data_IF_178667690252
#
_entry.id   IF_178667690252
#
_cell.length_a   1.000
_cell.length_b   1.000
_cell.length_c   1.000
_cell.angle_alpha   90.00
_cell.angle_beta   90.00
_cell.angle_gamma   90.00
#
_symmetry.space_group_name_H-M   'P 1'
#
loop_
_entity.id
_entity.type
_entity.pdbx_description
1 polymer ?
#
# COMPACT_ATOMS: atom_id res chain seq x y z
N UNK A 1 -10.66 -24.63 -33.31
CA UNK A 1 -11.62 -24.86 -32.38
C UNK A 1 -12.85 -25.44 -33.50
N UNK A 2 -13.49 -24.72 -34.66
CA UNK A 2 -14.35 -25.03 -35.17
C UNK A 2 -14.59 -26.55 -36.02
N UNK A 3 -13.00 -26.52 -36.32
CA UNK A 3 -13.02 -27.89 -36.34
C UNK A 3 -13.31 -28.97 -35.45
N UNK A 4 -13.08 -28.86 -34.23
CA UNK A 4 -13.38 -30.10 -33.01
C UNK A 4 -14.85 -29.59 -32.84
N UNK A 5 -15.83 -28.41 -33.06
CA UNK A 5 -16.69 -28.99 -32.31
C UNK A 5 -17.71 -28.98 -33.82
N UNK A 6 -17.09 -29.08 -35.03
CA UNK A 6 -17.99 -30.02 -36.33
C UNK A 6 -17.48 -31.47 -36.36
N UNK A 7 -16.84 -31.84 -35.72
CA UNK A 7 -16.01 -33.20 -35.90
C UNK A 7 -16.83 -34.29 -34.54
N UNK A 8 -17.10 -33.56 -33.32
CA UNK A 8 -17.08 -34.34 -31.74
C UNK A 8 -18.99 -33.90 -32.02
N UNK A 9 -19.49 -34.53 -30.84
CA UNK A 9 -20.74 -34.10 -30.78
C UNK A 9 -20.95 -33.14 -29.61
N UNK A 10 -21.98 -32.45 -29.39
CA UNK A 10 -21.62 -31.87 -27.90
C UNK A 10 -21.55 -32.23 -26.89
N UNK A 11 -21.97 -33.26 -26.51
CA UNK A 11 -21.74 -33.66 -25.41
C UNK A 11 -20.46 -34.59 -25.34
N UNK A 12 -19.74 -34.99 -26.17
CA UNK A 12 -18.22 -35.15 -25.97
C UNK A 12 -17.62 -33.71 -25.31
N UNK A 13 -17.45 -32.79 -26.45
CA UNK A 13 -17.10 -31.42 -26.08
C UNK A 13 -17.36 -30.78 -24.46
N UNK A 14 -18.56 -31.15 -24.48
CA UNK A 14 -18.99 -30.25 -22.95
C UNK A 14 -18.96 -31.37 -21.59
N UNK A 15 -18.30 -32.59 -22.16
CA UNK A 15 -18.20 -33.18 -20.80
C UNK A 15 -16.17 -33.29 -20.72
N UNK A 16 -15.75 -32.93 -21.97
CA UNK A 16 -14.15 -32.33 -21.98
C UNK A 16 -13.84 -31.43 -21.43
N UNK A 17 -14.92 -30.68 -21.47
CA UNK A 17 -14.77 -29.03 -20.78
C UNK A 17 -15.25 -28.83 -19.25
N UNK A 18 -16.18 -29.55 -19.21
CA UNK A 18 -16.29 -29.78 -17.66
C UNK A 18 -15.45 -30.18 -17.00
N UNK A 19 -14.46 -31.82 -17.18
CA UNK A 19 -13.49 -32.41 -16.35
C UNK A 19 -12.04 -31.49 -16.85
N UNK A 20 -11.92 -30.39 -17.77
CA UNK A 20 -10.84 -29.43 -18.05
C UNK A 20 -11.37 -28.17 -16.95
N UNK A 21 -12.37 -28.07 -16.56
CA UNK A 21 -12.53 -26.67 -15.88
C UNK A 21 -12.56 -26.97 -14.14
N UNK A 22 -12.89 -28.38 -14.15
CA UNK A 22 -12.43 -28.71 -12.64
C UNK A 22 -11.51 -29.06 -12.32
N UNK A 23 -10.25 -29.05 -13.54
CA UNK A 23 -8.87 -29.21 -13.02
C UNK A 23 -7.96 -28.04 -12.90
N UNK A 24 -9.02 -26.96 -14.09
CA UNK A 24 -8.26 -25.64 -14.31
C UNK A 24 -9.33 -24.24 -13.53
N UNK A 25 -8.86 -23.68 -12.23
CA UNK A 25 -9.45 -22.80 -11.44
C UNK A 25 -9.62 -21.55 -12.87
N UNK A 26 -9.43 -21.28 -13.29
CA UNK A 26 -9.40 -19.96 -14.06
C UNK A 26 -10.74 -19.75 -15.33
N UNK A 27 -10.74 -21.20 -15.71
CA UNK A 27 -11.45 -21.88 -16.66
C UNK A 27 -12.98 -21.74 -15.98
N UNK A 28 -12.96 -22.54 -14.36
CA UNK A 28 -14.39 -22.34 -13.99
C UNK A 28 -14.78 -21.28 -13.75
N UNK A 29 -13.54 -20.40 -12.72
CA UNK A 29 -13.87 -19.27 -12.34
C UNK A 29 -14.84 -18.28 -13.79
N UNK A 30 -13.89 -18.43 -15.09
CA UNK A 30 -14.58 -17.65 -16.04
C UNK A 30 -15.73 -18.57 -16.92
N UNK A 31 -16.16 -19.60 -16.59
CA UNK A 31 -17.47 -20.53 -17.29
C UNK A 31 -18.58 -20.08 -16.15
N UNK A 32 -18.00 -19.86 -14.82
CA UNK A 32 -19.40 -20.14 -13.82
C UNK A 32 -20.12 -18.30 -14.01
N UNK A 33 -18.69 -17.06 -13.97
CA UNK A 33 -19.50 -15.86 -14.11
C UNK A 33 -20.14 -15.83 -15.90
N UNK A 34 -19.54 -16.28 -16.49
CA UNK A 34 -20.58 -16.26 -17.92
C UNK A 34 -21.74 -16.39 -18.35
N UNK A 35 -22.29 -18.15 -17.27
CA UNK A 35 -23.35 -17.89 -17.05
C UNK A 35 -24.07 -18.27 -16.13
N UNK A 36 -23.64 -17.51 -14.87
CA UNK A 36 -24.07 -16.73 -13.62
C UNK A 36 -23.70 -15.81 -13.00
N UNK A 37 -23.97 -14.51 -13.80
CA UNK A 37 -22.85 -12.90 -14.02
C UNK A 37 -23.40 -12.71 -12.49
N UNK A 38 -24.09 -12.70 -11.90
CA UNK A 38 -24.88 -12.08 -10.93
C UNK A 38 -24.56 -12.82 -9.72
N UNK A 39 -23.76 -13.70 -9.57
CA UNK A 39 -23.54 -15.23 -8.48
C UNK A 39 -21.75 -14.83 -8.07
N UNK A 40 -21.43 -13.93 -7.63
CA UNK A 40 -19.91 -13.94 -7.21
C UNK A 40 -20.15 -13.72 -5.65
N UNK A 41 -19.50 -15.00 -5.53
CA UNK A 41 -19.40 -15.05 -3.88
C UNK A 41 -18.04 -14.77 -3.51
N UNK A 42 -18.02 -13.39 -3.19
CA UNK A 42 -17.25 -12.62 -2.52
C UNK A 42 -16.52 -13.12 -1.30
N UNK A 43 -17.46 -13.74 -0.45
CA UNK A 43 -16.76 -14.65 0.68
C UNK A 43 -15.97 -15.96 0.21
N UNK A 44 -16.37 -17.01 -1.04
CA UNK A 44 -15.57 -17.95 -1.10
C UNK A 44 -14.27 -17.38 -2.24
N UNK A 45 -14.27 -16.36 -2.57
CA UNK A 45 -13.13 -15.80 -3.26
C UNK A 45 -12.15 -15.50 -2.46
N UNK A 46 -12.65 -14.88 -0.75
CA UNK A 46 -12.05 -14.39 0.35
C UNK A 46 -10.96 -15.88 0.67
N UNK A 47 -11.74 -16.99 0.81
CA UNK A 47 -11.71 -17.81 1.77
C UNK A 47 -10.55 -19.05 0.88
N UNK A 48 -10.40 -18.49 -0.89
CA UNK A 48 -9.81 -19.12 -1.11
C UNK A 48 -8.35 -18.40 -1.32
N UNK A 49 -8.24 -17.10 -1.21
CA UNK A 49 -6.95 -16.66 -0.50
C UNK A 49 -6.34 -16.98 0.40
N UNK A 50 -7.41 -17.35 2.26
CA UNK A 50 -7.05 -17.71 3.09
C UNK A 50 -6.04 -19.55 2.86
N UNK A 51 -7.20 -20.13 2.10
CA UNK A 51 -6.43 -21.72 2.27
C UNK A 51 -5.38 -21.37 1.47
N UNK A 52 -4.80 -20.77 0.78
CA UNK A 52 -3.63 -20.62 -0.34
C UNK A 52 -2.11 -20.96 1.34
N UNK A 53 -2.54 -19.91 1.94
CA UNK A 53 -1.43 -20.19 3.29
C UNK A 53 -1.48 -21.57 3.89
N UNK A 54 -3.25 -21.81 4.44
CA UNK A 54 -3.17 -23.16 5.28
C UNK A 54 -2.79 -24.50 4.51
N UNK A 55 -2.61 -24.83 3.02
CA UNK A 55 -1.95 -25.47 2.39
C UNK A 55 -0.89 -25.75 1.91
N UNK A 56 0.34 -24.36 2.35
CA UNK A 56 1.50 -24.55 2.27
C UNK A 56 1.99 -24.68 3.67
N UNK A 57 1.54 -24.39 4.99
CA UNK A 57 1.59 -24.88 6.53
C UNK A 57 1.97 -26.25 7.11
N UNK A 58 1.36 -26.95 5.92
CA UNK A 58 1.00 -28.53 6.87
C UNK A 58 2.57 -29.32 5.89
N UNK A 59 3.27 -28.63 4.79
CA UNK A 59 4.24 -29.42 4.38
C UNK A 59 5.73 -29.45 4.83
N UNK A 60 5.34 -29.25 6.54
CA UNK A 60 6.62 -28.89 7.30
C UNK A 60 7.36 -30.18 7.45
N UNK A 61 8.48 -29.98 7.17
CA UNK A 61 10.16 -30.92 7.38
C UNK A 61 10.24 -31.05 8.98
N UNK A 62 10.89 -32.14 9.32
CA UNK A 62 11.17 -32.74 10.50
C UNK A 62 12.07 -31.32 11.22
N UNK A 63 12.30 -30.48 10.86
CA UNK A 63 13.25 -29.47 11.49
C UNK A 63 12.24 -28.26 12.14
N UNK A 64 11.47 -27.98 12.17
CA UNK A 64 10.19 -27.09 11.68
C UNK A 64 9.22 -26.76 10.76
N UNK A 65 8.41 -25.71 11.02
CA UNK A 65 7.65 -25.31 9.28
C UNK A 65 8.28 -24.01 8.74
N UNK A 66 9.39 -24.69 7.88
CA UNK A 66 10.10 -23.91 7.36
C UNK A 66 8.87 -23.46 6.61
N UNK A 67 8.44 -22.08 6.13
CA UNK A 67 7.40 -21.68 5.23
C UNK A 67 8.13 -21.10 4.03
N UNK A 68 7.75 -22.44 3.09
CA UNK A 68 7.89 -22.08 2.10
C UNK A 68 7.15 -20.49 1.20
N UNK A 69 8.46 -19.60 1.37
CA UNK A 69 7.59 -18.11 1.22
C UNK A 69 7.92 -17.79 -0.13
N UNK A 70 8.44 -18.90 -1.41
CA UNK A 70 8.47 -18.12 -2.36
C UNK A 70 7.17 -18.96 -2.89
N UNK A 71 6.69 -19.72 -2.75
CA UNK A 71 5.73 -20.69 -2.84
C UNK A 71 4.34 -19.98 -2.20
N UNK A 72 4.07 -19.32 -1.36
CA UNK A 72 3.52 -18.04 -0.93
C UNK A 72 3.02 -17.35 -1.87
N UNK A 73 4.35 -16.76 -2.12
CA UNK A 73 4.60 -15.41 -3.31
C UNK A 73 3.94 -15.36 -4.72
N UNK A 74 4.35 -16.64 -4.63
CA UNK A 74 3.94 -17.24 -6.26
C UNK A 74 2.34 -17.56 -6.59
N UNK A 75 1.29 -17.81 -5.13
CA UNK A 75 0.15 -18.39 -5.10
C UNK A 75 -0.54 -16.72 -4.92
N UNK A 76 0.46 -15.85 -3.86
CA UNK A 76 -0.68 -14.58 -3.98
C UNK A 76 -0.59 -13.76 -5.37
N UNK A 77 0.65 -13.79 -5.64
CA UNK A 77 0.73 -13.22 -7.45
C UNK A 77 -0.32 -13.89 -8.29
N UNK A 78 -0.89 -14.82 -8.03
CA UNK A 78 -1.77 -15.68 -9.30
C UNK A 78 -3.00 -14.78 -8.57
N UNK A 79 -3.22 -14.59 -7.23
CA UNK A 79 -4.14 -14.67 -6.58
C UNK A 79 -4.58 -12.69 -7.54
N UNK A 80 -3.01 -12.31 -7.01
CA UNK A 80 -3.24 -10.38 -7.92
C UNK A 80 -3.51 -10.67 -8.78
N UNK A 81 -3.10 -11.60 -9.92
CA UNK A 81 -3.83 -11.57 -11.46
C UNK A 81 -4.77 -12.11 -11.63
N UNK A 82 -5.33 -13.04 -10.93
CA UNK A 82 -6.97 -13.15 -10.75
C UNK A 82 -7.78 -12.03 -10.34
N UNK A 83 -7.13 -11.20 -9.54
CA UNK A 83 -7.63 -9.39 -8.91
C UNK A 83 -7.56 -9.06 -10.47
N UNK A 84 -6.78 -8.73 -11.20
CA UNK A 84 -6.97 -7.70 -12.20
C UNK A 84 -7.38 -8.39 -13.22
N UNK A 85 -7.46 -9.83 -13.01
CA UNK A 85 -8.62 -10.25 -14.33
C UNK A 85 -10.10 -9.53 -13.79
N UNK A 86 -10.68 -9.48 -12.98
CA UNK A 86 -11.88 -9.30 -12.19
C UNK A 86 -12.10 -7.77 -12.42
N UNK A 87 -11.13 -7.05 -12.44
CA UNK A 87 -10.83 -5.31 -12.48
C UNK A 87 -11.20 -5.00 -14.24
N UNK A 88 -10.22 -5.74 -14.99
CA UNK A 88 -10.41 -5.50 -16.30
C UNK A 88 -11.80 -6.04 -16.80
N UNK A 89 -12.88 -7.02 -16.48
CA UNK A 89 -14.25 -7.34 -16.77
C UNK A 89 -15.33 -6.50 -16.28
N UNK A 90 -14.97 -5.81 -15.20
CA UNK A 90 -15.67 -4.48 -14.77
C UNK A 90 -16.49 -5.36 -13.01
N UNK A 91 -15.91 -6.23 -12.64
CA UNK A 91 -16.18 -6.67 -11.24
C UNK A 91 -15.52 -6.12 -10.21
N UNK A 92 -15.70 -4.93 -10.25
CA UNK A 92 -14.49 -4.21 -9.10
C UNK A 92 -14.49 -5.21 -7.84
N UNK A 93 -15.74 -5.31 -7.01
CA UNK A 93 -16.24 -5.68 -5.48
C UNK A 93 -15.13 -6.76 -5.60
N UNK A 94 -15.10 -7.70 -6.73
CA UNK A 94 -13.94 -8.78 -6.31
C UNK A 94 -12.85 -9.15 -6.66
N UNK A 95 -12.19 -7.54 -7.87
CA UNK A 95 -11.24 -7.63 -7.26
C UNK A 95 -11.19 -7.09 -6.03
N UNK A 96 -11.21 -6.20 -5.62
CA UNK A 96 -11.22 -5.34 -4.79
C UNK A 96 -11.48 -6.40 -3.14
N UNK A 97 -12.40 -7.27 -3.21
CA UNK A 97 -12.12 -8.29 -2.40
C UNK A 97 -11.16 -9.20 -2.29
N UNK A 98 -10.23 -9.63 -3.30
CA UNK A 98 -9.09 -10.71 -3.72
C UNK A 98 -8.21 -10.00 -2.98
N UNK A 99 -7.84 -8.21 -3.66
CA UNK A 99 -6.78 -7.73 -3.17
C UNK A 99 -6.60 -6.89 -1.39
N UNK A 100 -8.08 -6.58 -0.91
CA UNK A 100 -7.70 -6.35 0.35
C UNK A 100 -7.55 -8.08 1.23
N UNK A 101 -7.90 -9.12 1.17
CA UNK A 101 -7.05 -10.42 1.74
C UNK A 101 -6.18 -11.01 1.56
N UNK A 102 -5.12 -10.24 0.22
CA UNK A 102 -3.95 -10.35 0.54
C UNK A 102 -3.22 -9.87 1.43
N UNK A 103 -4.07 -8.27 1.25
CA UNK A 103 -3.39 -7.53 2.21
C UNK A 103 -3.10 -8.42 3.84
N UNK A 104 -4.58 -8.37 4.04
CA UNK A 104 -4.84 -9.21 5.75
C UNK A 104 -4.16 -10.35 6.30
N UNK A 105 -3.93 -11.42 4.62
CA UNK A 105 -2.70 -12.06 4.69
C UNK A 105 -1.54 -11.96 4.99
N UNK A 106 -1.34 -11.33 4.35
CA UNK A 106 0.36 -10.27 4.38
C UNK A 106 0.56 -9.84 5.97
N UNK A 107 -0.07 -9.18 5.84
CA UNK A 107 -0.27 -8.18 7.56
C UNK A 107 -0.35 -9.56 8.68
N UNK A 108 -0.85 -10.07 9.03
CA UNK A 108 -1.35 -11.35 9.61
C UNK A 108 0.12 -12.39 10.00
N UNK A 109 0.61 -12.72 9.22
CA UNK A 109 2.13 -13.48 8.70
C UNK A 109 3.06 -12.36 9.28
N UNK A 110 3.03 -11.30 9.01
CA UNK A 110 3.96 -10.20 9.46
C UNK A 110 4.59 -10.17 10.58
N UNK A 111 3.40 -10.61 11.17
CA UNK A 111 2.91 -10.54 13.06
C UNK A 111 3.51 -12.17 13.64
N UNK A 112 3.82 -13.06 12.52
CA UNK A 112 4.73 -14.15 13.20
C UNK A 112 5.69 -14.10 13.52
N UNK A 113 6.02 -14.34 14.78
CA UNK A 113 7.76 -14.49 15.05
C UNK A 113 8.28 -15.45 14.31
N UNK A 114 7.52 -16.69 13.89
CA UNK A 114 8.37 -17.25 12.79
C UNK A 114 9.11 -16.71 11.76
N UNK A 115 8.56 -15.50 10.89
CA UNK A 115 8.91 -14.88 9.85
C UNK A 115 9.87 -14.09 9.72
N UNK A 116 10.31 -13.47 11.00
CA UNK A 116 11.90 -12.94 10.88
C UNK A 116 13.05 -14.00 10.75
N UNK A 117 13.19 -15.26 10.86
CA UNK A 117 14.40 -15.89 10.62
C UNK A 117 14.36 -16.53 8.93
N UNK A 118 13.47 -16.26 8.10
CA UNK A 118 13.35 -16.38 6.76
C UNK A 118 13.98 -15.21 5.60
N UNK A 119 15.14 -15.71 5.15
CA UNK A 119 15.68 -15.30 3.88
C UNK A 119 15.11 -14.96 3.06
N UNK A 120 15.10 -13.82 1.99
CA UNK A 120 13.77 -13.62 0.86
C UNK A 120 12.08 -13.18 1.01
N UNK A 121 12.21 -12.22 2.17
CA UNK A 121 11.26 -11.35 2.78
C UNK A 121 10.94 -10.50 2.28
N UNK A 122 11.73 -10.13 1.01
CA UNK A 122 11.68 -8.82 0.02
C UNK A 122 9.84 -9.14 -1.18
N UNK A 123 9.40 -10.20 -1.03
CA UNK A 123 8.67 -10.55 -1.93
C UNK A 123 7.71 -10.02 -1.57
N UNK A 124 6.79 -10.41 -0.21
CA UNK A 124 5.90 -9.70 -0.08
C UNK A 124 5.36 -8.45 0.12
N UNK A 125 6.57 -7.07 0.13
CA UNK A 125 6.17 -5.99 -0.18
C UNK A 125 5.38 -5.68 -1.85
N UNK A 126 5.95 -6.48 -2.30
CA UNK A 126 5.77 -6.24 -3.86
C UNK A 126 4.25 -6.79 -3.93
N UNK A 127 3.42 -7.78 -3.63
CA UNK A 127 2.37 -8.43 -3.25
C UNK A 127 1.28 -6.96 -2.43
N UNK A 128 1.40 -6.87 -1.49
CA UNK A 128 0.91 -5.77 -0.47
C UNK A 128 0.79 -4.29 -1.17
N UNK A 129 1.89 -3.98 -2.05
CA UNK A 129 1.73 -2.98 -2.35
C UNK A 129 0.98 -3.21 -3.73
N UNK A 130 1.08 -4.04 -4.74
CA UNK A 130 0.34 -4.25 -6.24
C UNK A 130 -0.90 -4.31 -5.53
N UNK A 131 -1.43 -4.99 -4.27
CA UNK A 131 -3.13 -4.96 -3.69
C UNK A 131 -3.80 -3.46 -3.33
N UNK A 132 -2.28 -2.65 -2.47
CA UNK A 132 -2.53 -1.41 -2.12
C UNK A 132 -2.87 -0.47 -3.74
N UNK A 133 -2.45 -0.59 -4.84
CA UNK A 133 -2.10 -0.01 -5.70
C UNK A 133 -3.09 -0.36 -6.77
N UNK A 134 -3.98 -1.18 -6.44
CA UNK A 134 -5.39 -1.47 -7.06
C UNK A 134 -6.11 -0.92 -6.35
N UNK A 135 -6.48 -1.13 -5.15
CA UNK A 135 -7.62 -0.95 -4.25
C UNK A 135 -7.63 0.83 -4.23
N UNK A 136 -6.53 1.73 -4.05
CA UNK A 136 -6.62 2.94 -4.36
C UNK A 136 -7.70 3.77 -5.30
N UNK A 137 -7.11 3.38 -6.63
CA UNK A 137 -8.49 3.44 -7.98
C UNK A 137 -9.68 3.14 -7.90
N UNK A 138 -9.87 1.90 -7.55
CA UNK A 138 -11.17 1.28 -7.34
C UNK A 138 -11.93 2.25 -6.35
N UNK A 139 -11.06 2.71 -5.19
CA UNK A 139 -11.93 3.42 -4.29
C UNK A 139 -12.30 4.89 -4.70
N UNK A 140 -11.11 5.40 -5.48
CA UNK A 140 -11.32 7.16 -5.54
C UNK A 140 -12.20 6.86 -6.82
N UNK A 141 -12.32 6.01 -7.89
CA UNK A 141 -13.78 6.08 -8.82
C UNK A 141 -14.84 6.18 -8.41
N UNK A 142 -15.25 5.57 -7.24
CA UNK A 142 -16.31 5.13 -6.83
C UNK A 142 -17.32 3.88 -7.57
N UNK A 143 -16.35 3.26 -7.78
CA UNK A 143 -17.07 1.48 -8.54
C UNK A 143 -16.98 0.85 -7.46
N UNK A 144 -16.93 0.74 -6.54
CA UNK A 144 -17.02 0.23 -5.43
C UNK A 144 -18.64 0.37 -4.31
N UNK A 145 -19.01 -1.25 -4.13
CA UNK A 145 -20.12 -1.40 -3.44
C UNK A 145 -19.52 -0.33 -2.08
N UNK A 146 -20.26 0.44 -1.08
CA UNK A 146 -19.71 0.71 0.04
C UNK A 146 -19.87 0.14 0.89
N UNK A 147 -20.42 -1.06 0.88
CA UNK A 147 -19.81 -2.17 1.87
C UNK A 147 -18.70 -2.64 1.91
N UNK A 148 -18.10 -3.26 0.85
CA UNK A 148 -16.95 -3.40 -0.11
C UNK A 148 -16.00 -2.55 0.91
N UNK A 149 -16.39 -1.21 0.39
CA UNK A 149 -15.74 -0.55 0.96
C UNK A 149 -15.34 -0.11 2.72
N UNK A 150 -16.64 -0.48 2.88
CA UNK A 150 -16.06 -0.83 4.80
C UNK A 150 -15.61 -2.01 5.10
N UNK A 151 -15.73 -2.85 4.30
CA UNK A 151 -15.02 -4.55 4.94
C UNK A 151 -13.41 -3.74 4.93
N UNK A 152 -13.25 -3.60 3.70
CA UNK A 152 -11.60 -2.93 2.78
C UNK A 152 -10.87 -2.56 4.65
N UNK A 153 -12.15 -1.10 4.85
CA UNK A 153 -11.31 -0.05 5.96
C UNK A 153 -11.08 -0.68 7.15
N UNK A 154 -11.98 -2.19 7.66
CA UNK A 154 -11.99 -2.81 8.65
C UNK A 154 -10.79 -3.41 8.28
N UNK A 155 -10.36 -3.73 7.52
CA UNK A 155 -8.94 -5.07 7.05
C UNK A 155 -8.37 -4.65 7.39
N UNK A 156 -7.79 -3.19 6.86
CA UNK A 156 -6.84 -2.50 6.61
C UNK A 156 -6.66 -2.13 8.34
N UNK A 157 -7.36 -1.49 9.29
CA UNK A 157 -7.01 -1.72 9.97
C UNK A 157 -7.15 -2.30 11.70
N UNK A 158 -7.12 -3.65 10.87
CA UNK A 158 -6.67 -5.10 11.57
C UNK A 158 -4.91 -4.73 11.46
N UNK A 159 -5.12 -5.12 10.15
CA UNK A 159 -3.23 -4.82 9.35
C UNK A 159 -2.38 -3.38 10.48
N UNK A 160 -2.97 -2.73 10.10
CA UNK A 160 -2.18 -0.98 10.77
C UNK A 160 -2.22 -1.64 12.17
N UNK A 161 -2.92 -2.49 13.18
CA UNK A 161 -3.41 -2.32 14.47
C UNK A 161 -2.05 -3.65 14.98
N UNK A 162 -1.37 -4.39 13.83
CA UNK A 162 -0.16 -5.19 14.25
C UNK A 162 1.00 -4.65 15.01
N UNK A 163 1.81 -4.97 15.48
CA UNK A 163 3.17 -4.34 16.12
C UNK A 163 3.92 -5.18 14.93
N UNK A 164 3.84 -5.96 14.20
CA UNK A 164 4.46 -5.67 12.88
C UNK A 164 4.93 -4.79 12.09
N UNK A 165 3.52 -3.63 11.72
CA UNK A 165 3.44 -2.98 10.85
C UNK A 165 3.81 -1.40 12.23
N UNK A 166 3.71 -1.82 13.27
CA UNK A 166 4.02 -0.68 13.94
C UNK A 166 5.58 -0.28 14.08
N UNK A 167 6.10 -1.80 14.68
CA UNK A 167 7.63 -1.62 14.66
C UNK A 167 8.46 -1.75 13.42
N UNK A 168 7.88 -2.45 12.31
CA UNK A 168 8.71 -3.12 11.19
C UNK A 168 8.71 -2.03 10.02
N UNK A 169 7.41 -1.24 9.88
CA UNK A 169 7.53 0.01 8.74
C UNK A 169 7.46 -0.96 7.08
N UNK A 170 7.14 -2.23 7.34
CA UNK A 170 7.35 -2.75 5.96
C UNK A 170 6.08 -1.96 5.09
N UNK A 171 5.71 -1.93 3.61
CA UNK A 171 4.67 -1.38 3.20
C UNK A 171 3.62 -0.23 4.23
N UNK A 172 4.05 0.31 4.98
CA UNK A 172 3.63 1.08 5.81
C UNK A 172 3.09 2.48 4.89
N UNK A 173 4.04 2.91 3.81
CA UNK A 173 3.40 3.87 2.99
C UNK A 173 2.32 3.42 2.59
N UNK A 174 2.53 2.33 1.80
CA UNK A 174 1.47 1.90 0.76
C UNK A 174 -0.14 1.73 1.04
N UNK A 175 -0.05 1.37 2.62
CA UNK A 175 -1.28 1.09 3.33
C UNK A 175 -1.77 2.04 4.14
N UNK A 176 -0.96 3.27 4.55
CA UNK A 176 -1.53 3.97 4.94
C UNK A 176 -1.65 5.08 4.24
N UNK A 177 -1.63 5.38 2.45
CA UNK A 177 -2.24 6.00 1.34
C UNK A 177 -3.75 5.57 1.07
N UNK A 178 -3.80 3.96 1.18
CA UNK A 178 -4.70 3.28 0.95
C UNK A 178 -5.73 4.18 2.45
N UNK A 179 -4.96 3.72 3.59
CA UNK A 179 -6.07 4.45 4.62
C UNK A 179 -6.21 5.92 4.21
N UNK A 180 -5.63 6.75 4.09
CA UNK A 180 -6.28 7.97 3.97
C UNK A 180 -7.26 8.42 3.01
N UNK A 181 -6.91 7.65 1.27
CA UNK A 181 -8.12 7.09 0.61
C UNK A 181 -9.64 6.43 1.44
N UNK A 182 -9.47 5.35 1.90
CA UNK A 182 -10.60 4.89 2.58
C UNK A 182 -11.43 6.06 3.24
N UNK A 183 -10.46 7.02 4.27
CA UNK A 183 -11.28 7.60 5.29
C UNK A 183 -11.58 8.97 4.72
N UNK A 184 -10.94 9.22 3.21
CA UNK A 184 -12.29 10.43 2.38
C UNK A 184 -12.81 10.40 1.99
N UNK A 185 -13.41 8.49 1.84
CA UNK A 185 -14.83 8.31 1.27
C UNK A 185 -15.78 8.67 2.50
N UNK A 186 -15.85 8.01 3.28
CA UNK A 186 -16.12 8.19 5.11
C UNK A 186 -16.92 9.93 5.42
N UNK A 187 -15.65 10.31 5.22
CA UNK A 187 -15.67 12.03 6.01
C UNK A 187 -15.41 11.92 7.28
N UNK A 188 -14.14 11.31 7.34
CA UNK A 188 -14.53 11.47 9.24
C UNK A 188 -12.82 11.68 9.01
N UNK A 189 -12.55 12.82 9.13
CA UNK A 189 -11.89 14.24 8.75
C UNK A 189 -11.03 14.03 10.42
N UNK A 190 -11.53 14.16 10.94
CA UNK A 190 -11.35 14.72 12.53
C UNK A 190 -10.47 13.26 13.37
N UNK A 191 -11.28 12.76 12.97
CA UNK A 191 -11.19 11.15 13.59
C UNK A 191 -9.84 10.76 13.00
N UNK A 192 -9.69 10.75 11.92
CA UNK A 192 -8.48 10.51 10.63
C UNK A 192 -7.09 11.17 11.41
N UNK A 193 -7.51 12.36 11.56
CA UNK A 193 -6.16 13.29 12.06
C UNK A 193 -5.65 13.34 13.45
N UNK A 194 -7.21 12.40 14.57
CA UNK A 194 -6.49 12.39 15.72
C UNK A 194 -5.83 10.88 15.73
N UNK A 195 -6.23 10.09 15.15
CA UNK A 195 -5.98 8.72 14.71
C UNK A 195 -4.32 8.58 14.31
N UNK A 196 -3.78 9.94 13.11
CA UNK A 196 -2.63 10.29 12.79
C UNK A 196 -1.78 10.74 14.06
N UNK A 197 -2.41 11.31 14.99
CA UNK A 197 -2.23 12.25 16.27
C UNK A 197 -1.37 11.03 16.99
N UNK A 198 -2.25 10.48 17.61
CA UNK A 198 -2.30 9.48 18.66
C UNK A 198 -1.29 8.43 17.95
N UNK A 199 -0.60 7.94 16.77
CA UNK A 199 0.17 6.91 16.35
C UNK A 199 1.35 8.28 16.36
N UNK A 200 1.65 8.90 15.67
CA UNK A 200 2.73 9.86 16.14
C UNK A 200 3.12 9.96 17.77
N UNK A 201 2.37 10.10 18.53
CA UNK A 201 2.82 10.53 19.96
C UNK A 201 3.10 9.14 20.65
N UNK A 202 2.72 7.87 20.26
CA UNK A 202 2.81 6.66 20.09
C UNK A 202 4.30 5.94 19.90
N UNK A 203 4.64 6.56 18.65
CA UNK A 203 5.84 6.40 18.03
C UNK A 203 7.11 6.80 18.80
N UNK A 204 6.95 7.32 20.30
CA UNK A 204 7.93 7.65 21.17
C UNK A 204 9.71 7.86 20.43
N UNK A 205 10.28 6.99 20.98
CA UNK A 205 11.48 7.34 20.33
C UNK A 205 11.58 6.34 19.36
N UNK A 206 11.05 6.06 18.25
CA UNK A 206 11.35 5.56 16.71
C UNK A 206 11.21 6.49 16.14
N UNK A 207 12.16 7.43 16.24
CA UNK A 207 12.26 8.62 15.26
C UNK A 207 11.96 8.60 13.60
N UNK A 208 12.60 7.34 13.42
CA UNK A 208 12.43 7.25 11.99
C UNK A 208 10.47 7.02 11.24
N UNK A 209 10.36 6.18 12.64
CA UNK A 209 8.45 6.21 12.23
C UNK A 209 7.79 7.20 12.58
N UNK A 210 7.99 8.00 13.19
CA UNK A 210 7.61 9.64 13.99
C UNK A 210 7.81 10.11 12.53
N UNK A 211 8.86 10.53 12.13
CA UNK A 211 8.74 11.27 10.87
C UNK A 211 8.13 10.89 9.60
N UNK A 212 7.56 9.54 9.44
CA UNK A 212 7.00 9.24 8.19
C UNK A 212 5.81 9.32 8.93
N UNK A 213 5.44 9.02 9.57
CA UNK A 213 4.03 9.79 10.29
C UNK A 213 3.61 11.10 10.47
N UNK A 214 4.40 11.67 10.25
CA UNK A 214 4.58 13.68 10.44
C UNK A 214 4.41 13.90 8.90
N UNK A 215 5.06 13.03 8.26
CA UNK A 215 5.38 13.29 6.89
C UNK A 215 3.90 13.27 6.03
N UNK A 216 3.01 12.01 6.31
CA UNK A 216 1.60 11.68 5.91
C UNK A 216 0.88 12.68 6.57
N UNK A 217 0.77 12.94 7.71
CA UNK A 217 0.08 14.20 8.14
C UNK A 217 -0.13 15.08 7.45
N UNK A 218 1.12 15.57 6.83
CA UNK A 218 1.45 16.65 6.22
C UNK A 218 0.64 16.47 4.94
N UNK A 219 0.61 15.32 4.06
CA UNK A 219 0.46 15.06 2.74
C UNK A 219 -0.85 15.33 2.89
N UNK A 220 -2.02 14.25 3.92
CA UNK A 220 -3.13 13.97 4.27
C UNK A 220 -3.81 15.77 4.38
N UNK A 221 -3.15 16.53 5.02
CA UNK A 221 -3.76 18.12 5.42
C UNK A 221 -3.76 18.85 3.96
N UNK A 222 -2.79 18.87 3.30
CA UNK A 222 -2.93 18.92 1.85
C UNK A 222 -3.98 18.61 0.93
N UNK A 223 -4.12 17.23 0.91
CA UNK A 223 -5.05 16.55 0.32
C UNK A 223 -6.70 16.74 0.71
N UNK A 224 -6.91 17.69 1.81
CA UNK A 224 -7.63 17.82 2.49
C UNK A 224 -8.03 19.67 2.37
N UNK A 225 -7.06 19.89 1.69
CA UNK A 225 -6.88 21.65 1.40
C UNK A 225 -6.59 22.45 2.56
N UNK A 226 -6.00 22.01 3.87
CA UNK A 226 -5.89 22.42 4.88
C UNK A 226 -4.72 22.92 5.19
N UNK A 227 -4.21 23.75 4.22
CA UNK A 227 -2.78 24.39 3.75
C UNK A 227 -2.57 25.03 4.97
N UNK A 228 -3.17 25.89 5.92
CA UNK A 228 -2.57 26.22 7.38
C UNK A 228 -1.93 25.46 8.09
N UNK A 229 -2.91 24.16 8.81
CA UNK A 229 -2.38 23.03 9.19
C UNK A 229 -1.33 22.09 9.18
N UNK A 230 -1.11 21.91 7.72
CA UNK A 230 -0.17 21.40 7.14
C UNK A 230 1.24 22.03 7.05
N UNK A 231 1.34 23.62 6.98
CA UNK A 231 2.21 24.36 6.86
C UNK A 231 2.92 24.29 8.41
N UNK A 232 1.48 24.73 9.47
CA UNK A 232 2.12 24.70 10.69
C UNK A 232 3.00 23.21 11.61
N UNK A 233 1.98 22.19 10.98
CA UNK A 233 3.06 20.70 11.09
C UNK A 233 4.11 21.07 10.70
N UNK A 234 4.56 21.51 9.73
CA UNK A 234 6.19 21.41 9.04
C UNK A 234 6.87 22.28 10.17
N UNK A 235 6.67 23.31 9.91
CA UNK A 235 7.02 24.40 10.76
C UNK A 235 7.47 23.90 12.74
N UNK A 236 6.62 23.00 13.05
CA UNK A 236 6.47 22.52 14.65
C UNK A 236 7.52 21.25 14.21
N UNK A 237 7.82 20.83 13.37
CA UNK A 237 8.47 19.44 13.25
C UNK A 237 9.94 19.81 11.84
N UNK A 238 10.37 21.06 11.93
CA UNK A 238 10.99 21.77 10.81
C UNK A 238 12.28 20.71 10.63
N UNK A 239 13.05 19.97 12.07
CA UNK A 239 14.12 19.28 11.79
C UNK A 239 14.45 17.80 11.61
N UNK A 240 12.77 17.52 10.80
CA UNK A 240 12.38 16.23 10.01
C UNK A 240 13.11 16.72 8.85
N UNK A 241 14.25 16.01 7.72
CA UNK A 241 14.41 16.38 6.66
C UNK A 241 13.23 16.23 5.48
N UNK A 242 12.32 15.00 5.44
CA UNK A 242 11.65 15.04 4.17
C UNK A 242 10.71 16.48 4.49
N UNK A 243 10.20 17.16 5.74
CA UNK A 243 9.51 18.18 5.69
C UNK A 243 10.33 19.09 5.79
N UNK A 244 11.43 19.61 6.35
CA UNK A 244 12.23 20.74 5.85
C UNK A 244 12.03 20.49 4.42
N UNK A 245 12.81 19.74 4.09
CA UNK A 245 12.96 19.55 2.12
C UNK A 245 11.70 20.23 1.10
N UNK A 246 9.94 19.26 1.80
CA UNK A 246 9.34 19.66 1.01
C UNK A 246 8.74 21.45 0.99
N UNK A 247 9.12 22.27 2.43
CA UNK A 247 9.08 23.62 2.82
C UNK A 247 9.85 24.11 1.33
N UNK A 248 11.14 23.65 1.83
CA UNK A 248 12.17 24.54 0.51
C UNK A 248 11.67 24.15 -0.75
N UNK A 249 11.36 23.13 -1.24
CA UNK A 249 11.16 22.79 -2.67
C UNK A 249 9.76 23.29 -3.15
N UNK A 250 8.83 23.73 -2.24
CA UNK A 250 7.64 24.53 -2.37
C UNK A 250 8.23 26.10 -2.74
N UNK A 251 9.00 26.72 -1.48
CA UNK A 251 9.35 27.79 -1.79
C UNK A 251 10.50 28.13 -2.56
N UNK A 252 11.20 27.35 -3.68
CA UNK A 252 11.90 27.50 -5.02
C UNK A 252 11.20 27.26 -6.06
N UNK A 253 10.15 26.50 -6.02
CA UNK A 253 8.93 26.54 -7.13
C UNK A 253 8.21 27.95 -6.73
N UNK A 254 7.79 28.50 -6.01
CA UNK A 254 6.89 29.70 -6.18
C UNK A 254 8.33 30.97 -6.15
N UNK A 255 9.33 30.68 -6.48
CA UNK A 255 10.28 31.39 -6.23
C UNK A 255 10.95 32.38 -5.24
N UNK A 256 10.86 32.08 -4.23
CA UNK A 256 10.34 32.54 -2.73
C UNK A 256 12.31 32.32 -2.52
N UNK A 257 13.31 32.88 -2.92
CA UNK A 257 14.60 32.27 -3.27
C UNK A 257 15.04 32.40 -1.84
N UNK A 258 14.59 33.83 -1.53
CA UNK A 258 15.26 34.00 -0.20
C UNK A 258 14.76 33.55 0.68
N UNK A 259 13.79 33.06 1.21
CA UNK A 259 12.85 32.69 2.11
C UNK A 259 13.64 31.12 2.07
N UNK A 260 13.76 30.26 0.89
CA UNK A 260 14.24 28.88 0.42
C UNK A 260 15.71 29.16 1.31
N UNK A 261 16.57 30.34 0.86
CA UNK A 261 17.61 30.09 1.69
C UNK A 261 17.77 30.34 3.44
N UNK A 262 17.07 30.66 3.94
CA UNK A 262 16.51 30.82 5.49
C UNK A 262 16.04 29.44 5.89
N UNK A 263 15.22 28.93 5.01
CA UNK A 263 15.10 27.78 4.97
C UNK A 263 15.93 26.48 5.55
N UNK A 264 17.31 26.65 4.41
CA UNK A 264 18.03 26.13 4.56
C UNK A 264 18.96 26.16 5.53
N UNK A 265 19.46 27.61 5.89
CA UNK A 265 19.65 27.80 7.26
C UNK A 265 19.27 26.57 8.00
N UNK A 266 18.21 27.41 8.60
CA UNK A 266 17.35 26.68 9.59
C UNK A 266 17.29 25.14 9.62
N UNK A 267 17.32 24.36 8.12
CA UNK A 267 17.00 22.98 8.87
C UNK A 267 18.73 22.71 9.06
N UNK A 268 20.09 23.20 8.19
CA UNK A 268 21.02 22.94 8.85
C UNK A 268 21.41 22.92 10.65
N UNK A 269 20.59 23.88 11.17
CA UNK A 269 21.26 24.37 12.27
C UNK A 269 20.18 23.14 13.23
N UNK A 270 19.28 22.86 12.59
CA UNK A 270 18.04 21.98 13.60
C UNK A 270 17.99 19.89 13.14
N UNK A 271 19.03 20.00 12.05
CA UNK A 271 18.59 18.45 11.75
C UNK A 271 19.95 18.06 12.61
N UNK A 272 20.04 16.47 12.46
CA UNK A 272 21.43 15.94 13.01
C UNK A 272 21.91 15.04 11.82
N UNK A 273 21.11 14.96 11.03
CA UNK A 273 21.71 14.16 10.10
C UNK A 273 22.54 14.53 8.85
N UNK A 274 23.75 14.23 9.43
CA UNK A 274 24.70 14.80 8.62
C UNK A 274 24.72 14.98 7.19
N UNK A 275 24.07 13.86 6.31
CA UNK A 275 24.03 13.37 4.80
C UNK A 275 22.86 14.36 4.49
N UNK A 276 22.41 14.86 5.13
CA UNK A 276 20.87 15.81 4.71
C UNK A 276 21.38 17.23 5.13
N UNK A 277 22.10 17.51 5.92
CA UNK A 277 22.59 19.01 6.13
C UNK A 277 23.80 19.20 5.34
N UNK A 278 24.62 18.13 4.59
CA UNK A 278 25.48 18.19 3.16
C UNK A 278 24.51 18.79 2.29
N UNK A 279 23.45 18.32 1.96
CA UNK A 279 22.75 18.57 0.95
C UNK A 279 21.91 19.51 0.84
N UNK A 280 21.58 20.17 2.31
CA UNK A 280 21.75 21.43 2.43
C UNK A 280 22.39 22.74 1.75
N UNK A 281 23.58 22.27 2.83
CA UNK A 281 24.58 23.04 1.93
C UNK A 281 24.87 23.11 0.45
N UNK A 282 25.06 21.94 -0.05
CA UNK A 282 24.91 22.15 -1.85
C UNK A 282 23.71 23.04 -2.10
N UNK A 283 22.63 22.61 -1.80
CA UNK A 283 21.48 23.34 -2.40
C UNK A 283 21.53 24.92 -2.57
N UNK A 284 21.90 25.06 -1.38
CA UNK A 284 21.79 26.66 -0.53
C UNK A 284 23.44 27.11 -1.71
N UNK A 285 24.20 26.57 -1.88
CA UNK A 285 24.78 27.53 -2.95
C UNK A 285 24.15 27.20 -4.54
N UNK A 286 23.66 26.56 -5.16
CA UNK A 286 23.07 26.59 -6.16
C UNK A 286 22.02 27.61 -6.15
N UNK A 287 21.34 28.04 -5.29
CA UNK A 287 20.63 29.14 -4.91
C UNK A 287 21.35 30.45 -5.05
N UNK A 288 22.33 30.28 -4.48
CA UNK A 288 22.89 31.89 -4.21
C UNK A 288 23.97 32.00 -5.71
N UNK A 289 24.01 30.85 -6.74
CA UNK A 289 24.68 31.17 -7.66
C UNK A 289 23.97 31.26 -8.43
N UNK A 290 22.48 31.29 -8.14
CA UNK A 290 21.14 31.64 -9.36
C UNK A 290 20.74 33.08 -9.11
N UNK A 291 20.97 33.09 -7.84
CA UNK A 291 20.52 34.72 -7.82
C UNK A 291 22.01 35.95 -7.74
N UNK A 292 23.04 35.35 -8.50
CA UNK A 292 23.86 35.92 -8.52
C UNK A 292 24.30 36.33 -7.01
N UNK A 293 24.32 36.78 -6.13
CA UNK A 293 24.65 36.78 -4.26
C UNK A 293 26.12 36.45 -4.34
N UNK A 294 27.36 36.03 -5.12
CA UNK A 294 28.23 35.42 -4.50
C UNK A 294 28.95 36.01 -3.38
N UNK A 295 28.15 37.06 -2.49
CA UNK A 295 28.71 37.84 -1.28
C UNK A 295 28.67 36.83 0.14
N UNK A 296 28.04 35.72 0.02
CA UNK A 296 27.67 34.75 0.87
C UNK A 296 27.53 33.73 1.11
N UNK A 297 28.66 33.29 -0.60
CA UNK A 297 29.60 31.88 -0.91
C UNK A 297 30.86 32.23 -0.11
N UNK A 298 31.34 33.15 1.16
CA UNK A 298 32.39 33.25 1.72
C UNK A 298 31.72 32.16 3.09
#
# INVERSE_FOLDING_TARGET
LDQVFSLNSSDEVFSFMKDYAYKNQDLSAALIRHFFPDDIDLDALRNEVRNIIYSVDESGDRWGPSLNWYQIADQLGRMMDKARYYDREGEFDAAASIASEVILFVGKYYSDDRVYECEGFDGYDFETRSAADMLIPLIESKVLDINTIRRISNDIDKVLGTTAFQDGGYCLADLSELQSVLEGVFDNFDDHLASLDKIIDNAGRAVYYRNRWLFRKVAYLNYKEKYDAAQKTIDDNFFVPELSKMRIDSQVFHGQIEEAIESLDRAIECTEDSSYVHSCHERKMELLETTGDTSRLA
#
